data_IF_963944331565
#
_entry.id   IF_963944331565
#
_cell.length_a   1.000
_cell.length_b   1.000
_cell.length_c   1.000
_cell.angle_alpha   90.00
_cell.angle_beta   90.00
_cell.angle_gamma   90.00
#
_symmetry.space_group_name_H-M   'P 1'
#
loop_
_entity.id
_entity.type
_entity.pdbx_description
1 polymer ?
#
# COMPACT_ATOMS: atom_id res chain seq x y z
N UNK A 1 36.91 3.73 -9.47
CA UNK A 1 35.52 3.62 -10.93
C UNK A 1 34.99 4.37 -10.77
N UNK A 2 34.68 4.79 -9.43
CA UNK A 2 33.58 5.57 -8.65
C UNK A 2 34.17 7.29 -10.09
N UNK A 3 35.41 7.49 -9.63
CA UNK A 3 35.81 8.49 -10.40
C UNK A 3 35.98 8.80 -11.63
N UNK A 4 35.98 7.74 -12.42
CA UNK A 4 35.47 7.56 -13.67
C UNK A 4 34.12 8.29 -14.03
N UNK A 5 33.19 7.55 -13.84
CA UNK A 5 31.94 7.94 -13.60
C UNK A 5 31.60 9.22 -13.14
N UNK A 6 32.34 10.03 -12.39
CA UNK A 6 31.96 11.45 -11.82
C UNK A 6 32.51 12.18 -12.75
N UNK A 7 33.72 12.13 -13.48
CA UNK A 7 34.60 12.57 -14.47
C UNK A 7 33.53 12.85 -15.62
N UNK A 8 32.90 11.52 -16.00
CA UNK A 8 31.82 11.52 -17.18
C UNK A 8 31.04 12.30 -16.79
N UNK A 9 30.19 12.49 -15.91
CA UNK A 9 29.08 13.23 -15.54
C UNK A 9 29.57 14.70 -15.68
N UNK A 10 30.89 15.38 -14.95
CA UNK A 10 30.86 16.61 -15.30
C UNK A 10 31.50 17.05 -16.70
N UNK A 11 31.78 15.87 -17.48
CA UNK A 11 31.91 16.21 -18.78
C UNK A 11 30.66 16.32 -19.60
N UNK A 12 29.24 15.80 -18.93
CA UNK A 12 28.06 15.75 -19.17
C UNK A 12 28.46 14.48 -21.23
N UNK A 13 29.41 13.41 -20.86
CA UNK A 13 29.16 12.52 -21.51
C UNK A 13 28.61 11.26 -21.06
N UNK A 14 27.46 10.45 -22.65
CA UNK A 14 26.95 9.58 -21.85
C UNK A 14 26.21 9.15 -20.54
N UNK A 15 25.94 10.63 -20.42
CA UNK A 15 25.49 10.66 -18.81
C UNK A 15 23.67 9.17 -18.84
N UNK A 16 23.00 8.89 -19.28
CA UNK A 16 22.51 8.23 -19.10
C UNK A 16 23.08 6.61 -18.43
N UNK A 17 23.75 5.97 -19.27
CA UNK A 17 25.02 4.60 -19.07
C UNK A 17 25.92 5.16 -18.11
N UNK A 18 26.37 6.22 -17.35
CA UNK A 18 27.59 6.35 -16.38
C UNK A 18 26.66 6.99 -15.66
N UNK A 19 24.74 7.45 -15.55
CA UNK A 19 24.17 7.13 -14.19
C UNK A 19 23.82 5.94 -13.53
N UNK A 20 23.90 4.92 -14.51
CA UNK A 20 22.79 3.59 -14.41
C UNK A 20 24.21 3.05 -14.01
N UNK A 21 25.90 3.05 -14.58
CA UNK A 21 26.75 2.55 -14.12
C UNK A 21 27.18 2.76 -12.52
N UNK A 22 27.15 4.22 -12.36
CA UNK A 22 27.30 4.97 -11.28
C UNK A 22 26.40 4.28 -9.97
N UNK A 23 24.99 4.08 -10.66
CA UNK A 23 23.93 3.46 -9.47
C UNK A 23 24.35 2.06 -9.00
N UNK A 24 24.82 1.25 -9.98
CA UNK A 24 25.06 -0.32 -9.45
C UNK A 24 26.46 0.04 -8.51
N UNK A 25 27.50 0.69 -8.80
CA UNK A 25 28.18 1.11 -7.99
C UNK A 25 27.94 1.28 -6.61
N UNK A 26 27.20 2.83 -6.21
CA UNK A 26 27.03 3.33 -4.92
C UNK A 26 25.83 2.46 -4.24
N UNK A 27 25.55 0.88 -4.33
CA UNK A 27 24.99 0.12 -3.76
C UNK A 27 26.04 -0.84 -2.66
N UNK A 28 27.56 -0.74 -2.82
CA UNK A 28 28.56 -0.38 -2.24
C UNK A 28 29.03 0.20 -1.26
N UNK A 29 28.80 0.15 -0.22
CA UNK A 29 28.78 1.52 1.28
C UNK A 29 30.19 2.24 0.72
N UNK A 30 31.22 1.58 0.53
CA UNK A 30 32.39 2.50 0.42
C UNK A 30 32.67 3.29 -0.58
N UNK A 31 32.30 2.60 -1.86
CA UNK A 31 31.98 3.21 -3.20
C UNK A 31 30.70 4.68 -3.09
N UNK A 32 29.92 4.24 -2.18
CA UNK A 32 29.10 5.44 -2.08
C UNK A 32 29.80 6.54 -1.15
N UNK A 33 30.22 6.15 -0.15
CA UNK A 33 31.02 7.05 0.52
C UNK A 33 32.28 7.80 0.06
N UNK A 34 33.07 7.19 -1.53
CA UNK A 34 34.27 7.60 -1.57
C UNK A 34 32.90 8.65 -3.08
N UNK A 35 31.76 8.43 -3.34
CA UNK A 35 31.28 9.26 -4.59
C UNK A 35 30.67 10.59 -3.55
N UNK A 36 30.07 10.57 -2.57
CA UNK A 36 29.68 11.52 -1.48
C UNK A 36 31.05 12.39 -1.21
N UNK A 37 31.69 11.51 -1.15
CA UNK A 37 33.13 13.03 -0.72
C UNK A 37 33.78 13.82 -1.82
N UNK A 38 33.01 13.16 -3.30
CA UNK A 38 33.92 13.73 -4.46
C UNK A 38 32.62 14.86 -5.01
N UNK A 39 31.53 14.57 -4.82
CA UNK A 39 30.11 15.56 -5.04
C UNK A 39 29.88 16.59 -4.76
N UNK A 40 30.69 17.03 -3.48
CA UNK A 40 30.88 18.40 -2.49
C UNK A 40 29.18 18.40 -2.41
N UNK A 41 29.59 19.56 -2.46
CA UNK A 41 27.90 20.61 -1.93
C UNK A 41 26.69 19.62 -2.79
N UNK A 42 27.15 19.07 -3.98
CA UNK A 42 26.13 17.69 -4.72
C UNK A 42 25.18 18.89 -6.16
N UNK A 43 25.91 19.68 -6.10
CA UNK A 43 25.70 20.72 -7.21
C UNK A 43 25.60 20.41 -8.49
N UNK A 44 26.32 19.22 -8.98
CA UNK A 44 26.26 19.04 -10.29
C UNK A 44 25.22 17.87 -10.35
N UNK A 45 24.67 17.22 -9.49
CA UNK A 45 23.50 16.72 -9.49
C UNK A 45 21.90 16.95 -9.26
N UNK A 46 21.90 18.16 -8.63
CA UNK A 46 20.78 19.38 -8.60
C UNK A 46 20.43 19.90 -10.10
N UNK A 47 22.32 19.97 -10.68
CA UNK A 47 21.85 20.52 -12.23
C UNK A 47 21.38 19.45 -13.24
N UNK A 48 21.94 17.87 -13.30
CA UNK A 48 21.68 16.92 -13.51
C UNK A 48 19.82 16.68 -13.44
N UNK A 49 18.85 17.23 -12.60
CA UNK A 49 17.79 17.02 -12.60
C UNK A 49 16.80 17.86 -13.47
N UNK A 50 17.62 18.90 -14.38
CA UNK A 50 17.54 19.79 -15.36
C UNK A 50 17.06 19.15 -16.61
N UNK A 51 18.00 18.13 -16.46
CA UNK A 51 18.36 17.82 -17.92
C UNK A 51 17.16 17.35 -18.91
N UNK A 52 17.09 17.39 -20.21
CA UNK A 52 16.27 17.09 -21.03
C UNK A 52 15.70 15.88 -21.30
N UNK A 53 17.08 15.12 -21.16
CA UNK A 53 16.48 13.41 -21.13
C UNK A 53 15.68 12.94 -19.91
N UNK A 54 14.23 12.66 -20.14
CA UNK A 54 13.55 12.02 -18.58
C UNK A 54 14.30 11.24 -18.04
N UNK A 55 15.42 9.87 -18.47
CA UNK A 55 15.99 9.11 -18.35
C UNK A 55 17.11 9.44 -17.14
N UNK A 56 17.73 10.88 -17.53
CA UNK A 56 18.59 11.09 -17.08
C UNK A 56 18.34 11.83 -15.40
N UNK A 57 17.33 12.84 -15.65
CA UNK A 57 16.33 13.10 -14.26
C UNK A 57 15.83 12.09 -13.42
N UNK A 58 15.53 11.20 -14.14
CA UNK A 58 14.91 9.68 -13.64
C UNK A 58 16.34 8.90 -12.27
N UNK A 59 17.44 8.85 -13.41
CA UNK A 59 18.58 8.12 -12.34
C UNK A 59 19.07 9.13 -11.41
N UNK A 60 19.23 10.32 -11.52
CA UNK A 60 19.73 11.43 -10.68
C UNK A 60 18.70 11.41 -9.32
N UNK A 61 18.03 11.67 -9.59
CA UNK A 61 16.63 11.52 -8.82
C UNK A 61 16.89 10.12 -7.45
N UNK A 62 17.26 8.81 -8.01
CA UNK A 62 17.23 7.28 -7.91
C UNK A 62 18.50 8.12 -6.96
N UNK A 63 19.37 8.27 -7.29
CA UNK A 63 20.84 8.54 -6.68
C UNK A 63 20.63 9.22 -5.67
N UNK A 64 20.01 10.59 -6.02
CA UNK A 64 19.96 11.62 -4.25
C UNK A 64 19.39 10.83 -3.44
N UNK A 65 18.20 10.04 -3.93
CA UNK A 65 17.60 9.50 -2.70
C UNK A 65 18.25 8.53 -2.20
N UNK A 66 18.78 7.11 -2.44
CA UNK A 66 20.20 6.46 -2.29
C UNK A 66 20.90 7.16 -1.56
N UNK A 67 21.63 8.18 -2.19
CA UNK A 67 22.70 8.89 -0.79
C UNK A 67 22.15 9.64 0.36
N UNK A 68 20.43 9.38 0.73
CA UNK A 68 20.00 10.12 1.29
C UNK A 68 20.55 11.75 2.10
N UNK A 69 20.54 11.95 0.21
CA UNK A 69 21.08 13.45 0.10
C UNK A 69 20.60 14.44 0.99
N UNK A 70 20.40 15.05 1.56
CA UNK A 70 19.20 15.70 2.92
C UNK A 70 19.28 17.24 1.79
N UNK A 71 20.15 18.16 1.42
CA UNK A 71 20.08 18.79 0.73
C UNK A 71 19.01 19.32 -0.65
N UNK A 72 18.90 17.78 -1.30
CA UNK A 72 18.29 17.45 -1.96
C UNK A 72 16.60 17.78 -2.47
N UNK A 73 16.13 17.71 -1.14
CA UNK A 73 14.41 17.38 -0.65
C UNK A 73 13.48 18.54 -1.67
N UNK A 74 14.45 19.96 -1.46
CA UNK A 74 13.78 21.14 -2.31
C UNK A 74 13.44 20.74 -3.53
N UNK A 75 14.65 20.02 -4.31
CA UNK A 75 15.45 20.28 -5.58
C UNK A 75 14.60 18.82 -5.91
N UNK A 76 13.96 18.32 -5.32
CA UNK A 76 13.28 17.10 -5.79
C UNK A 76 12.01 17.22 -5.94
N UNK A 77 11.42 17.67 -5.28
CA UNK A 77 9.81 18.42 -4.87
C UNK A 77 9.62 19.48 -6.27
N UNK A 78 10.51 20.21 -6.13
CA UNK A 78 10.31 21.05 -7.66
C UNK A 78 10.41 20.42 -8.97
N UNK A 79 11.39 19.24 -8.55
CA UNK A 79 11.24 18.44 -9.75
C UNK A 79 9.97 18.13 -10.39
N UNK A 80 9.80 17.28 -9.50
CA UNK A 80 8.41 16.85 -9.33
C UNK A 80 7.26 17.24 -9.89
N UNK A 81 7.08 18.54 -9.16
CA UNK A 81 5.94 19.25 -9.83
C UNK A 81 5.89 19.95 -11.14
N UNK A 82 7.30 19.78 -11.84
CA UNK A 82 7.30 20.88 -12.56
C UNK A 82 7.10 19.34 -14.20
N UNK A 83 7.77 18.22 -13.35
CA UNK A 83 7.99 16.84 -14.29
C UNK A 83 6.31 16.78 -15.11
N UNK A 84 6.70 16.45 -16.60
CA UNK A 84 5.36 16.65 -17.17
C UNK A 84 5.19 14.68 -17.53
N UNK A 85 6.54 13.83 -17.67
CA UNK A 85 6.76 12.44 -18.04
C UNK A 85 6.60 11.51 -16.97
N UNK A 86 5.22 10.93 -16.88
CA UNK A 86 4.31 10.62 -16.06
C UNK A 86 5.75 9.59 -15.43
N UNK A 87 6.19 8.25 -16.11
CA UNK A 87 6.63 7.46 -15.81
C UNK A 87 7.96 8.18 -14.63
N UNK A 88 8.30 9.07 -14.64
CA UNK A 88 9.50 9.73 -14.16
C UNK A 88 8.96 10.27 -12.31
N UNK A 89 7.53 10.71 -12.80
CA UNK A 89 6.84 11.03 -11.82
C UNK A 89 7.31 10.44 -10.25
N UNK A 90 6.60 9.23 -10.21
CA UNK A 90 6.95 8.05 -9.25
C UNK A 90 8.49 8.01 -9.07
N UNK A 91 8.84 7.90 -9.77
CA UNK A 91 10.59 7.71 -8.98
C UNK A 91 11.06 9.11 -8.10
N UNK A 92 10.82 10.35 -8.37
CA UNK A 92 10.49 11.54 -7.95
C UNK A 92 10.39 11.16 -6.17
N UNK A 93 8.85 10.72 -5.96
CA UNK A 93 8.61 10.54 -4.80
C UNK A 93 9.05 9.23 -4.10
N UNK A 94 9.68 8.10 -4.83
CA UNK A 94 10.54 7.10 -4.32
C UNK A 94 11.69 7.76 -3.66
N UNK A 95 12.62 8.75 -4.62
CA UNK A 95 13.73 9.23 -4.16
C UNK A 95 13.32 10.00 -2.59
N UNK A 96 12.20 10.77 -2.65
CA UNK A 96 11.85 11.39 -1.81
C UNK A 96 11.44 10.58 -0.28
N UNK A 97 10.84 9.43 0.05
CA UNK A 97 10.95 8.27 0.54
C UNK A 97 12.21 8.20 1.47
N UNK A 98 13.47 8.42 0.82
CA UNK A 98 14.54 8.67 1.92
C UNK A 98 15.11 9.82 2.49
N UNK A 99 14.44 10.62 2.81
CA UNK A 99 14.42 11.73 2.78
C UNK A 99 13.23 12.37 3.65
N UNK A 100 14.13 13.63 4.86
CA UNK A 100 13.10 14.36 5.33
C UNK A 100 11.65 15.54 4.91
N UNK A 101 10.60 14.49 4.46
CA UNK A 101 9.66 15.92 3.90
C UNK A 101 8.72 16.31 4.91
N UNK A 102 8.82 16.55 5.76
CA UNK A 102 7.68 17.10 6.75
C UNK A 102 7.28 18.66 6.37
N UNK A 103 8.05 19.31 5.65
CA UNK A 103 7.61 20.67 5.48
C UNK A 103 6.86 20.73 4.38
N UNK A 104 6.96 19.06 3.61
CA UNK A 104 5.97 19.57 2.06
C UNK A 104 4.93 18.52 2.07
N UNK A 105 4.19 17.89 3.15
CA UNK A 105 3.60 16.71 3.93
C UNK A 105 2.23 17.37 3.44
N UNK A 106 1.68 18.40 3.10
CA UNK A 106 0.39 19.51 2.57
C UNK A 106 0.38 19.29 1.78
N UNK A 107 1.56 19.55 0.58
CA UNK A 107 1.82 19.44 -1.01
C UNK A 107 1.51 18.15 -1.32
N UNK A 108 2.25 17.18 -0.73
CA UNK A 108 1.83 15.77 -1.29
C UNK A 108 0.11 15.12 -1.00
N UNK A 109 -0.32 15.19 0.14
CA UNK A 109 -1.78 15.55 0.60
C UNK A 109 -2.90 16.06 -0.47
N UNK A 110 -2.64 17.03 -1.25
CA UNK A 110 -3.21 18.27 -1.83
C UNK A 110 -3.30 17.24 -3.48
N UNK A 111 -1.93 17.06 -3.55
CA UNK A 111 -1.71 16.18 -4.94
C UNK A 111 -1.83 14.96 -5.00
N UNK A 112 -2.17 14.09 -3.40
CA UNK A 112 -3.06 13.07 -3.72
C UNK A 112 -4.41 12.81 -3.67
N UNK A 113 -4.95 14.04 -3.22
CA UNK A 113 -6.60 14.19 -3.97
C UNK A 113 -6.71 14.44 -5.20
N UNK A 114 -6.20 15.23 -5.96
CA UNK A 114 -5.84 15.63 -7.18
C UNK A 114 -6.15 14.40 -7.97
N UNK A 115 -5.23 13.29 -7.98
CA UNK A 115 -5.03 12.07 -8.32
C UNK A 115 -5.91 10.93 -7.96
N UNK A 116 -6.59 10.90 -6.70
CA UNK A 116 -7.76 10.06 -6.87
C UNK A 116 -8.87 10.82 -7.62
N UNK A 117 -9.15 11.99 -7.61
CA UNK A 117 -10.00 12.41 -8.26
C UNK A 117 -10.47 12.67 -9.65
N UNK A 118 -9.02 12.37 -10.37
CA UNK A 118 -8.90 12.25 -12.04
C UNK A 118 -8.92 10.96 -12.23
N UNK A 119 -9.53 11.06 -13.45
CA UNK A 119 -9.90 9.92 -14.35
C UNK A 119 -8.82 9.46 -15.75
N UNK A 120 -7.87 8.56 -15.22
CA UNK A 120 -6.80 8.98 -16.11
C UNK A 120 -7.34 8.08 -17.76
N UNK A 121 -6.74 8.52 -18.91
CA UNK A 121 -6.78 7.33 -19.76
C UNK A 121 -6.22 6.24 -19.85
N UNK A 122 -6.27 5.05 -20.71
CA UNK A 122 -5.55 3.96 -20.01
C UNK A 122 -4.45 3.99 -20.69
N UNK A 123 -3.89 4.96 -21.76
CA UNK A 123 -2.13 4.78 -21.55
C UNK A 123 -1.49 5.59 -20.19
N UNK A 124 -2.37 6.11 -19.73
CA UNK A 124 -1.41 6.89 -18.77
C UNK A 124 -1.33 6.16 -17.32
N UNK A 125 -2.64 5.22 -17.31
CA UNK A 125 -3.20 4.63 -15.72
C UNK A 125 -2.43 3.70 -15.30
N UNK A 126 -1.82 3.41 -16.04
CA UNK A 126 -0.58 3.09 -15.26
C UNK A 126 0.88 3.42 -14.62
N UNK A 127 0.98 4.45 -15.18
CA UNK A 127 2.14 5.47 -14.00
C UNK A 127 1.50 6.56 -13.39
N UNK A 128 -0.03 6.62 -13.76
CA UNK A 128 -1.20 7.56 -12.39
C UNK A 128 -1.07 6.52 -11.49
N UNK A 129 -1.45 4.87 -11.30
CA UNK A 129 -1.30 4.26 -10.72
C UNK A 129 0.15 4.10 -10.08
N UNK A 130 1.19 4.29 -10.06
CA UNK A 130 2.24 4.13 -9.95
C UNK A 130 2.80 5.43 -8.99
N UNK A 131 2.11 6.60 -9.31
CA UNK A 131 2.41 8.09 -8.82
C UNK A 131 1.38 7.57 -7.35
N UNK A 132 0.36 7.63 -7.43
CA UNK A 132 -0.87 7.23 -6.34
C UNK A 132 -0.02 6.24 -5.11
N UNK A 133 0.49 5.13 -5.48
CA UNK A 133 1.01 4.27 -4.75
C UNK A 133 2.28 4.68 -3.79
N UNK A 134 3.78 5.70 -4.92
CA UNK A 134 4.66 5.91 -4.56
C UNK A 134 4.34 7.53 -3.42
N UNK A 135 3.09 7.96 -3.95
CA UNK A 135 2.65 8.87 -2.74
C UNK A 135 1.92 8.35 -1.50
N UNK A 136 1.50 7.27 -2.12
CA UNK A 136 0.93 6.50 -0.65
C UNK A 136 1.84 6.24 0.00
N UNK A 137 2.30 5.51 0.20
CA UNK A 137 4.21 4.95 0.75
C UNK A 137 4.46 6.07 1.42
N UNK A 138 5.03 7.98 0.25
CA UNK A 138 5.86 8.65 0.87
C UNK A 138 4.75 9.00 2.27
N UNK A 139 3.68 9.27 2.18
CA UNK A 139 2.59 10.34 2.87
C UNK A 139 2.51 8.65 3.83
N UNK A 140 2.48 7.67 4.03
CA UNK A 140 2.22 7.00 5.09
C UNK A 140 3.72 6.88 6.15
N UNK A 141 4.98 7.05 5.28
CA UNK A 141 6.06 6.75 6.10
C UNK A 141 6.15 8.19 6.94
N UNK A 142 5.40 9.29 6.89
CA UNK A 142 5.59 10.84 7.53
C UNK A 142 4.56 10.39 8.51
N UNK A 143 3.58 9.53 8.06
CA UNK A 143 2.16 10.30 9.31
C UNK A 143 2.78 9.42 10.04
N UNK A 144 2.37 9.61 11.43
CA UNK A 144 2.60 8.62 13.03
C UNK A 144 1.06 8.30 13.29
N UNK A 145 1.69 6.91 13.03
CA UNK A 145 0.39 6.21 13.11
C UNK A 145 0.12 5.76 14.44
N UNK A 146 -1.03 6.60 14.66
CA UNK A 146 -1.64 6.27 16.21
C UNK A 146 -2.79 4.79 16.44
N UNK A 147 -1.88 3.80 15.36
CA UNK A 147 -2.75 2.27 15.58
C UNK A 147 -4.49 2.45 16.14
N UNK A 148 -5.21 1.57 14.99
CA UNK A 148 -6.63 1.72 15.92
C UNK A 148 -6.27 0.83 16.83
N UNK A 149 -7.60 1.04 17.81
CA UNK A 149 -7.87 -0.19 18.90
C UNK A 149 -9.09 -0.65 18.70
N UNK A 150 -9.37 -1.99 18.60
CA UNK A 150 -10.48 -2.98 18.69
C UNK A 150 -11.60 -3.08 19.55
N UNK A 151 -12.75 -2.16 19.56
CA UNK A 151 -13.16 -1.63 20.86
C UNK A 151 -14.75 -3.22 20.76
N UNK A 152 -15.11 -3.41 19.66
CA UNK A 152 -15.73 -4.54 19.89
C UNK A 152 -16.73 -3.99 19.01
N UNK A 153 -18.30 -5.11 18.94
CA UNK A 153 -19.51 -3.89 18.25
C UNK A 153 -20.38 -4.14 19.39
N UNK A 154 -21.41 -2.63 18.86
CA UNK A 154 -22.38 -2.62 19.02
C UNK A 154 -23.54 -3.65 19.28
N UNK A 155 -23.69 -3.89 17.55
CA UNK A 155 -24.63 -4.64 16.76
C UNK A 155 -24.32 -5.57 16.86
N UNK A 156 -24.99 -7.55 17.15
CA UNK A 156 -24.57 -8.49 16.46
C UNK A 156 -23.76 -8.55 14.75
N UNK A 157 -22.99 -9.10 14.44
CA UNK A 157 -22.51 -9.40 13.51
C UNK A 157 -22.80 -11.12 12.80
N UNK A 158 -22.49 -11.12 11.59
CA UNK A 158 -21.96 -12.63 11.13
C UNK A 158 -20.68 -12.39 11.45
N UNK A 159 -20.24 -13.56 11.84
CA UNK A 159 -18.88 -14.12 12.23
C UNK A 159 -18.59 -15.51 11.89
N UNK A 160 -17.79 -15.58 10.97
CA UNK A 160 -17.50 -16.86 10.19
C UNK A 160 -16.03 -17.70 10.55
N UNK A 161 -16.23 -18.78 11.59
CA UNK A 161 -14.68 -19.99 12.14
C UNK A 161 -14.41 -20.48 11.15
N UNK A 162 -13.46 -20.04 10.37
CA UNK A 162 -12.70 -21.10 9.65
C UNK A 162 -12.04 -22.81 9.76
N UNK A 163 -13.01 -23.73 9.74
CA UNK A 163 -12.73 -24.95 10.19
C UNK A 163 -12.03 -26.00 9.36
N UNK A 164 -11.08 -26.43 9.45
CA UNK A 164 -10.55 -27.84 9.01
C UNK A 164 -11.32 -29.09 8.34
N UNK A 165 -10.99 -29.87 7.38
CA UNK A 165 -12.14 -30.57 7.46
C UNK A 165 -12.51 -31.70 8.15
N UNK A 166 -13.95 -31.81 8.39
CA UNK A 166 -13.90 -32.67 9.49
C UNK A 166 -14.06 -31.99 10.78
N UNK A 167 -13.90 -30.82 11.13
CA UNK A 167 -13.86 -29.92 12.43
C UNK A 167 -15.05 -29.30 12.52
N UNK A 168 -15.95 -29.09 11.68
CA UNK A 168 -17.07 -28.16 11.59
C UNK A 168 -18.15 -28.80 12.82
N UNK A 169 -18.56 -29.53 13.13
CA UNK A 169 -19.47 -30.92 14.18
C UNK A 169 -18.59 -30.00 15.69
N UNK A 170 -17.28 -30.24 15.26
CA UNK A 170 -16.65 -30.05 17.04
C UNK A 170 -16.72 -28.62 17.68
N UNK A 171 -16.38 -27.74 16.27
CA UNK A 171 -17.39 -26.18 16.26
C UNK A 171 -18.13 -25.68 16.97
N UNK A 172 -19.45 -26.46 16.24
CA UNK A 172 -20.44 -26.36 16.71
C UNK A 172 -20.89 -26.68 18.00
N UNK A 173 -20.43 -27.91 18.31
CA UNK A 173 -20.47 -28.32 19.64
C UNK A 173 -19.63 -27.56 20.73
N UNK A 174 -18.54 -27.09 19.97
CA UNK A 174 -18.36 -25.92 21.12
C UNK A 174 -18.89 -24.76 21.00
N UNK A 175 -19.22 -24.21 20.33
CA UNK A 175 -20.48 -22.91 20.45
C UNK A 175 -21.59 -23.33 21.28
N UNK A 176 -21.93 -24.65 20.93
CA UNK A 176 -23.04 -25.40 21.70
C UNK A 176 -23.32 -24.92 23.37
N UNK A 177 -22.54 -24.94 23.84
CA UNK A 177 -21.82 -25.00 25.38
C UNK A 177 -22.00 -23.09 26.04
N UNK A 178 -21.82 -22.58 25.23
CA UNK A 178 -21.62 -21.06 25.06
C UNK A 178 -23.02 -20.21 25.77
N UNK A 179 -23.63 -19.56 25.92
CA UNK A 179 -24.60 -18.84 26.57
C UNK A 179 -25.69 -18.44 25.89
N UNK A 180 -26.88 -18.83 25.66
CA UNK A 180 -27.66 -18.47 24.48
C UNK A 180 -27.26 -16.99 23.74
N UNK A 181 -27.41 -16.32 24.69
CA UNK A 181 -27.57 -14.84 24.23
C UNK A 181 -26.24 -14.68 23.38
N UNK A 182 -25.42 -14.83 23.36
CA UNK A 182 -24.08 -15.08 22.84
C UNK A 182 -24.11 -15.55 21.50
N UNK A 183 -25.12 -16.72 21.40
CA UNK A 183 -25.00 -17.99 20.40
C UNK A 183 -26.07 -17.79 19.71
N UNK A 184 -26.72 -16.63 19.43
CA UNK A 184 -27.78 -16.13 18.72
C UNK A 184 -28.17 -16.86 17.60
N UNK A 185 -27.53 -16.95 16.39
CA UNK A 185 -27.96 -17.61 15.65
C UNK A 185 -26.41 -18.73 14.93
N UNK A 186 -26.61 -20.02 14.77
CA UNK A 186 -25.56 -20.49 14.40
C UNK A 186 -25.88 -21.60 13.13
N UNK A 187 -24.97 -21.62 12.29
CA UNK A 187 -25.23 -22.25 10.79
C UNK A 187 -23.97 -22.76 10.47
N UNK A 188 -24.01 -24.27 9.71
CA UNK A 188 -22.85 -24.71 8.97
C UNK A 188 -22.71 -24.23 7.84
N UNK A 189 -21.59 -23.59 7.59
CA UNK A 189 -20.98 -22.92 6.25
C UNK A 189 -20.22 -23.80 5.51
N UNK A 190 -19.96 -23.58 4.22
CA UNK A 190 -19.05 -24.67 3.00
C UNK A 190 -17.54 -24.22 3.79
N UNK A 191 -16.98 -23.27 4.31
CA UNK A 191 -15.93 -23.30 4.85
C UNK A 191 -15.76 -23.15 6.62
N UNK A 192 -16.83 -23.73 7.48
CA UNK A 192 -16.47 -23.82 8.54
C UNK A 192 -18.00 -23.37 9.20
N UNK A 193 -18.42 -22.56 10.35
CA UNK A 193 -18.99 -22.39 10.91
C UNK A 193 -19.74 -20.49 11.08
N UNK A 194 -20.73 -20.32 10.77
CA UNK A 194 -20.94 -19.09 10.53
C UNK A 194 -22.01 -19.03 11.78
N UNK A 195 -21.70 -18.33 12.80
CA UNK A 195 -21.83 -17.09 14.06
C UNK A 195 -22.86 -16.20 13.94
N UNK A 196 -24.27 -15.63 14.74
CA UNK A 196 -24.42 -14.03 14.54
C UNK A 196 -24.02 -13.60 15.72
N UNK A 197 -23.35 -12.77 16.27
CA UNK A 197 -22.62 -12.22 17.36
C UNK A 197 -22.49 -11.18 17.69
N UNK A 198 -22.12 -10.50 18.83
CA UNK A 198 -21.70 -9.15 19.10
C UNK A 198 -20.52 -9.38 19.92
N UNK A 199 -20.24 -10.59 20.66
CA UNK A 199 -19.46 -11.07 21.28
C UNK A 199 -18.20 -11.81 21.09
N UNK A 200 -17.04 -11.36 20.13
CA UNK A 200 -16.08 -11.44 19.56
C UNK A 200 -15.07 -11.96 20.32
N UNK A 201 -14.78 -11.64 21.69
CA UNK A 201 -14.07 -12.22 22.74
C UNK A 201 -14.26 -13.74 22.72
N UNK A 202 -15.90 -13.93 23.25
CA UNK A 202 -16.61 -15.07 23.33
C UNK A 202 -16.00 -16.09 22.07
N UNK A 203 -15.80 -15.69 21.11
CA UNK A 203 -15.43 -16.78 19.86
C UNK A 203 -14.61 -16.84 19.74
N UNK A 204 -13.29 -15.36 19.64
CA UNK A 204 -11.76 -15.61 19.60
C UNK A 204 -11.12 -16.40 21.15
N UNK A 205 -11.78 -17.30 21.74
CA UNK A 205 -11.42 -18.03 22.92
C UNK A 205 -11.89 -19.66 22.66
N UNK A 206 -12.67 -19.93 21.65
CA UNK A 206 -12.69 -21.53 20.70
C UNK A 206 -11.33 -21.95 20.37
N UNK A 207 -11.30 -23.32 20.60
CA UNK A 207 -10.39 -23.86 20.30
C UNK A 207 -10.09 -24.09 18.93
N UNK A 208 -11.24 -24.91 18.02
CA UNK A 208 -11.33 -25.69 17.22
C UNK A 208 -11.70 -25.34 15.68
N UNK A 209 -11.34 -23.67 15.91
CA UNK A 209 -11.19 -23.37 14.46
C UNK A 209 -9.60 -22.83 14.09
N UNK A 210 -9.54 -22.26 13.02
CA UNK A 210 -8.32 -21.50 12.48
C UNK A 210 -8.38 -20.35 12.43
N UNK A 211 -9.35 -19.61 12.08
CA UNK A 211 -9.52 -18.19 11.37
C UNK A 211 -10.90 -17.43 11.63
N UNK A 212 -10.85 -16.43 12.37
CA UNK A 212 -12.49 -15.93 12.29
C UNK A 212 -12.17 -14.87 11.76
N UNK A 213 -13.37 -14.84 10.46
CA UNK A 213 -13.37 -13.87 9.95
C UNK A 213 -14.99 -12.87 9.90
N UNK A 214 -15.18 -11.54 9.33
CA UNK A 214 -16.03 -11.00 9.06
C UNK A 214 -16.63 -10.95 7.69
N UNK A 215 -17.73 -11.65 7.04
CA UNK A 215 -18.31 -11.90 5.73
C UNK A 215 -18.65 -10.66 5.59
N UNK A 216 -18.28 -9.65 4.20
CA UNK A 216 -18.73 -8.61 3.57
C UNK A 216 -19.80 -9.34 2.86
N UNK A 217 -21.30 -9.36 2.11
CA UNK A 217 -21.93 -9.69 1.63
C UNK A 217 -21.92 -8.60 0.28
N UNK A 218 -21.50 -8.67 -0.70
CA UNK A 218 -21.58 -8.27 -1.97
C UNK A 218 -22.62 -7.91 -2.62
N UNK A 219 -23.28 -7.25 -3.36
CA UNK A 219 -24.27 -6.73 -4.05
C UNK A 219 -24.40 -7.55 -5.19
N UNK A 220 -23.30 -7.30 -6.16
CA UNK A 220 -22.75 -7.93 -7.31
C UNK A 220 -21.42 -8.51 -7.28
N UNK A 221 -21.43 -9.81 -8.11
CA UNK A 221 -20.33 -10.51 -8.43
C UNK A 221 -19.35 -9.54 -9.28
N UNK A 222 -18.18 -9.52 -8.53
CA UNK A 222 -17.51 -8.94 -10.00
C UNK A 222 -16.11 -9.50 -10.23
N UNK A 223 -15.71 -9.59 -11.65
CA UNK A 223 -14.54 -10.00 -11.72
C UNK A 223 -13.06 -9.77 -12.21
N UNK A 224 -13.58 -8.12 -12.10
CA UNK A 224 -12.33 -7.74 -12.07
C UNK A 224 -12.10 -6.28 -10.49
N UNK A 225 -10.94 -6.44 -10.69
CA UNK A 225 -10.19 -6.36 -9.42
C UNK A 225 -10.63 -5.05 -9.14
N UNK A 226 -10.73 -3.89 -9.66
CA UNK A 226 -11.46 -2.06 -9.69
C UNK A 226 -12.61 -2.76 -9.05
N UNK A 227 -13.26 -3.03 -9.60
CA UNK A 227 -15.12 -2.96 -9.78
C UNK A 227 -15.29 -4.19 -8.49
N UNK A 228 -14.52 -4.94 -8.30
CA UNK A 228 -14.41 -5.85 -7.16
C UNK A 228 -14.43 -4.82 -5.73
N UNK A 229 -13.28 -3.65 -6.12
CA UNK A 229 -12.83 -2.81 -4.84
C UNK A 229 -14.11 -2.12 -4.69
N UNK A 230 -14.69 -1.59 -5.57
CA UNK A 230 -15.72 -0.78 -5.32
C UNK A 230 -17.09 -1.12 -4.78
N UNK A 231 -17.17 -2.33 -5.00
CA UNK A 231 -18.64 -3.22 -4.22
C UNK A 231 -18.08 -3.34 -2.85
N UNK A 232 -16.98 -3.68 -2.43
CA UNK A 232 -16.63 -3.62 -1.44
C UNK A 232 -16.65 -2.36 -0.34
N UNK A 233 -16.63 -1.58 -0.72
CA UNK A 233 -16.65 -0.39 -0.57
C UNK A 233 -18.28 0.35 -0.22
N UNK A 234 -18.84 -0.41 -1.20
CA UNK A 234 -20.35 -0.20 -1.12
C UNK A 234 -21.23 -0.50 -0.40
N UNK A 235 -20.57 -1.62 -0.32
CA UNK A 235 -21.32 -2.78 0.77
C UNK A 235 -20.64 -2.18 2.51
N UNK A 236 -20.03 -1.49 2.59
CA UNK A 236 -20.08 -0.83 3.77
C UNK A 236 -19.22 -1.29 4.71
N UNK A 237 -17.63 -1.61 4.47
CA UNK A 237 -16.55 -1.88 5.08
C UNK A 237 -16.04 -0.70 5.78
N UNK A 238 -16.13 0.81 5.62
CA UNK A 238 -16.02 1.59 6.28
C UNK A 238 -16.46 1.90 7.49
N UNK A 239 -17.74 1.69 7.51
CA UNK A 239 -18.90 1.65 8.32
C UNK A 239 -18.74 0.58 9.37
N UNK A 240 -18.64 -0.59 8.96
CA UNK A 240 -17.95 -1.90 9.59
C UNK A 240 -16.87 -1.18 10.69
N UNK A 241 -16.20 -1.43 10.04
CA UNK A 241 -14.48 -0.83 10.68
C UNK A 241 -15.05 0.44 11.78
N UNK A 242 -15.07 1.58 11.11
CA UNK A 242 -15.54 2.51 12.64
C UNK A 242 -16.62 1.94 13.26
N UNK A 243 -17.45 1.11 13.32
CA UNK A 243 -17.86 0.83 14.53
C UNK A 243 -17.63 -0.16 15.30
N UNK A 244 -16.73 -1.07 15.03
CA UNK A 244 -15.59 -1.62 15.73
C UNK A 244 -14.29 -1.38 16.58
N UNK A 245 -14.23 -0.41 16.26
CA UNK A 245 -12.50 0.61 16.06
C UNK A 245 -12.62 1.89 16.80
N UNK A 246 -11.88 2.19 17.57
CA UNK A 246 -11.22 3.56 17.75
C UNK A 246 -11.08 4.77 16.86
N UNK A 247 -11.47 5.85 16.68
CA UNK A 247 -10.76 6.28 15.46
C UNK A 247 -9.57 6.50 15.24
N UNK A 248 -8.20 6.31 14.85
CA UNK A 248 -7.49 6.63 14.14
C UNK A 248 -7.57 7.04 12.63
N UNK A 249 -6.51 7.32 12.03
CA UNK A 249 -6.45 7.88 10.52
C UNK A 249 -5.10 7.88 10.10
N UNK A 250 -4.75 7.29 8.74
CA UNK A 250 -5.52 6.31 8.19
C UNK A 250 -5.69 4.87 8.62
N UNK A 251 -6.63 4.02 8.58
CA UNK A 251 -6.76 2.83 8.47
C UNK A 251 -5.87 1.83 7.70
N UNK A 252 -5.18 0.69 8.02
CA UNK A 252 -4.20 0.37 7.23
C UNK A 252 -5.09 -0.96 7.29
N UNK A 253 -4.90 -2.06 5.77
CA UNK A 253 -5.22 -2.92 4.96
C UNK A 253 -3.98 -3.75 4.40
N UNK A 254 -4.27 -4.95 4.79
CA UNK A 254 -3.61 -5.69 3.78
C UNK A 254 -4.62 -6.70 2.78
N UNK A 255 -4.18 -7.31 1.55
CA UNK A 255 -4.78 -7.85 0.11
C UNK A 255 -4.37 -9.17 0.30
N UNK A 256 -5.54 -10.02 1.04
CA UNK A 256 -5.14 -11.83 0.90
C UNK A 256 -5.71 -12.42 -0.26
N UNK A 257 -4.89 -13.19 -1.59
CA UNK A 257 -6.51 -14.02 -2.38
C UNK A 257 -6.29 -15.06 -1.90
N UNK A 258 -7.27 -16.03 -2.07
CA UNK A 258 -7.94 -17.06 -1.70
C UNK A 258 -8.67 -17.47 -3.19
N UNK A 259 -7.92 -17.70 -4.60
CA UNK A 259 -8.37 -18.44 -5.92
C UNK A 259 -7.39 -18.75 -6.32
N UNK A 260 -8.06 -19.97 -7.38
CA UNK A 260 -7.27 -20.83 -8.04
C UNK A 260 -6.56 -19.90 -9.16
N UNK A 261 -5.45 -19.30 -8.91
CA UNK A 261 -5.23 -18.07 -10.02
C UNK A 261 -3.16 -18.30 -9.80
N UNK A 262 -2.91 -18.28 -10.96
CA UNK A 262 -1.47 -17.73 -10.96
C UNK A 262 -0.76 -17.19 -10.47
N UNK A 263 0.24 -17.05 -9.85
CA UNK A 263 1.03 -16.27 -8.68
C UNK A 263 0.99 -14.34 -9.29
N UNK A 264 1.77 -14.35 -10.60
CA UNK A 264 1.79 -13.14 -11.06
C UNK A 264 0.20 -12.83 -11.04
N UNK A 265 -0.42 -13.23 -12.17
CA UNK A 265 -2.20 -12.36 -12.12
C UNK A 265 -2.45 -12.08 -10.91
N UNK A 266 -2.55 -13.08 -9.57
CA UNK A 266 -2.92 -12.90 -8.00
C UNK A 266 -2.40 -11.56 -7.85
N UNK A 267 -0.75 -11.24 -7.73
CA UNK A 267 -0.34 -9.74 -7.23
C UNK A 267 -0.60 -8.76 -8.01
N UNK A 268 -0.87 -9.00 -9.34
CA UNK A 268 -1.65 -8.08 -10.08
C UNK A 268 -2.65 -7.82 -10.10
N UNK A 269 -3.48 -8.50 -9.42
CA UNK A 269 -4.87 -8.43 -9.23
C UNK A 269 -5.34 -7.79 -7.61
N UNK A 270 -4.18 -8.44 -6.69
CA UNK A 270 -4.56 -7.88 -5.20
C UNK A 270 -3.98 -6.78 -5.47
N UNK A 271 -2.94 -5.68 -6.13
CA UNK A 271 -2.57 -4.76 -6.39
C UNK A 271 -3.59 -4.02 -6.75
N UNK A 272 -4.22 -4.38 -8.00
CA UNK A 272 -5.00 -3.15 -8.36
C UNK A 272 -6.77 -2.87 -7.69
N UNK A 273 -6.94 -4.41 -7.14
CA UNK A 273 -7.84 -3.65 -5.67
C UNK A 273 -7.33 -3.04 -4.71
N UNK A 274 -6.06 -3.01 -4.45
CA UNK A 274 -5.77 -2.40 -3.21
C UNK A 274 -5.94 -0.63 -3.90
N UNK A 275 -5.22 -0.27 -4.74
CA UNK A 275 -5.27 0.79 -5.63
C UNK A 275 -6.59 1.49 -5.52
N UNK A 276 -7.35 0.74 -6.22
CA UNK A 276 -9.30 1.07 -6.39
C UNK A 276 -9.29 1.15 -4.77
N UNK A 277 -9.49 0.52 -3.97
CA UNK A 277 -10.03 0.50 -2.71
C UNK A 277 -9.42 1.78 -1.79
N UNK A 278 -8.30 2.34 -1.86
CA UNK A 278 -7.40 3.47 -1.28
C UNK A 278 -8.33 4.88 -2.64
N UNK A 279 -8.28 4.20 -3.09
CA UNK A 279 -8.91 5.65 -4.40
C UNK A 279 -10.46 6.26 -3.54
N UNK A 280 -11.63 4.92 -3.71
CA UNK A 280 -12.89 4.87 -3.50
C UNK A 280 -13.36 5.44 -1.83
N UNK A 281 -11.79 4.86 -0.93
CA UNK A 281 -11.61 5.46 0.57
C UNK A 281 -11.30 6.72 0.57
N UNK A 282 -11.26 7.44 -0.22
CA UNK A 282 -10.63 8.98 -0.35
C UNK A 282 -9.27 8.42 1.12
N UNK A 283 -8.84 7.43 0.39
CA UNK A 283 -7.21 7.06 1.32
C UNK A 283 -7.73 6.96 2.83
N UNK A 284 -9.23 7.07 3.54
CA UNK A 284 -9.25 6.13 4.72
C UNK A 284 -9.05 4.82 4.55
N UNK A 285 -9.10 4.00 4.30
CA UNK A 285 -8.02 2.36 3.78
C UNK A 285 -6.45 3.12 2.78
N UNK A 286 -5.49 2.74 3.58
CA UNK A 286 -4.40 3.13 2.81
C UNK A 286 -3.84 1.45 2.94
N UNK A 287 -3.32 0.43 2.22
CA UNK A 287 -2.79 -0.56 1.79
C UNK A 287 -1.22 -0.43 2.33
N UNK A 288 -1.27 -1.11 3.37
CA UNK A 288 0.04 -1.50 4.12
C UNK A 288 0.62 -3.33 4.20
N UNK A 289 1.88 -3.93 3.49
CA UNK A 289 1.58 -5.32 3.46
C UNK A 289 2.84 -5.66 4.34
N UNK A 290 3.26 -4.94 5.33
CA UNK A 290 3.82 -4.83 6.64
C UNK A 290 3.17 -4.45 7.64
N UNK A 291 2.60 -3.67 7.79
CA UNK A 291 2.35 -3.12 9.01
C UNK A 291 0.89 -2.55 8.50
N UNK A 292 -0.25 -3.30 8.96
CA UNK A 292 -1.59 -3.47 8.37
C UNK A 292 -2.30 -3.98 9.78
N UNK A 293 -3.36 -3.15 10.05
CA UNK A 293 -4.68 -3.39 10.96
C UNK A 293 -5.60 -4.25 10.71
N UNK A 294 -5.76 -4.37 9.42
CA UNK A 294 -7.28 -5.56 8.87
C UNK A 294 -6.29 -6.39 7.51
N UNK A 295 -7.11 -7.02 8.17
CA UNK A 295 -6.53 -8.34 6.60
C UNK A 295 -7.80 -8.34 5.41
N UNK A 296 -8.02 -7.84 4.13
CA UNK A 296 -9.13 -7.96 3.37
C UNK A 296 -8.91 -9.28 2.76
N UNK A 297 -9.93 -10.54 2.75
CA UNK A 297 -9.48 -11.65 2.17
C UNK A 297 -10.48 -11.94 1.03
N UNK A 298 -10.08 -11.61 0.15
CA UNK A 298 -11.01 -12.13 -1.53
C UNK A 298 -10.89 -13.89 -1.44
N UNK A 299 -12.05 -14.30 -0.88
CA UNK A 299 -12.46 -15.83 -1.53
C UNK A 299 -12.95 -15.87 -2.75
N UNK A 300 -12.50 -16.89 -3.52
CA UNK A 300 -13.59 -17.14 -4.89
C UNK A 300 -14.08 -18.36 -4.21
N UNK A 301 -15.31 -18.97 -4.27
CA UNK A 301 -16.52 -19.97 -4.37
C UNK A 301 -16.11 -20.76 -5.34
N UNK A 302 -15.46 -22.08 -5.02
CA UNK A 302 -15.37 -22.75 -6.68
C UNK A 302 -16.69 -23.36 -6.62
#
# INVERSE_FOLDING_TARGET
>A
MIEKYYEALQKRENLRENLVGLRAQIKDEAAKEQFVSMIGDGGLLLELLEEEDPKVRKNVAMILGELEWMGAADALVTAYEREQTLFVKSTYLKALAYLDITAYQERFKTRMEELLSYTPAAEEKKHIDEEVRALSRLLEKAEESTGHTFTGFKNPHEMLLLTGHARTDVTLKEIGVLPADIRRKTAKHPLGVAVYTKDVRAMANLRTYRELLFPIRLKQEAEQAEVLADEVWQSGIGDFLKECHKQGTPFRFRVEIRADMENDKRASFAKKFAIQLERVSARWLINSTGDYETEIRLIKKK
#
